data_IF_030258734152
#
_entry.id   IF_030258734152
#
_cell.length_a   1.000
_cell.length_b   1.000
_cell.length_c   1.000
_cell.angle_alpha   90.00
_cell.angle_beta   90.00
_cell.angle_gamma   90.00
#
_symmetry.space_group_name_H-M   'P 1'
#
loop_
_entity.id
_entity.type
_entity.pdbx_description
1 polymer ?
#
# COMPACT_ATOMS: atom_id res chain seq x y z
N UNK A 1 -39.17 2.41 -20.94
CA UNK A 1 -39.09 0.93 -21.29
C UNK A 1 -38.22 0.28 -22.00
N UNK A 2 -36.88 0.01 -21.85
CA UNK A 2 -35.70 -0.88 -22.73
C UNK A 2 -36.02 -2.06 -21.90
N UNK A 3 -36.18 -2.95 -22.11
CA UNK A 3 -35.89 -4.80 -21.62
C UNK A 3 -34.80 -4.50 -20.47
N UNK A 4 -35.45 -5.54 -19.81
CA UNK A 4 -34.92 -6.32 -18.80
C UNK A 4 -33.65 -7.16 -19.67
N UNK A 5 -33.02 -7.88 -19.75
CA UNK A 5 -32.22 -9.05 -20.14
C UNK A 5 -31.11 -8.84 -19.01
N UNK A 6 -30.74 -10.17 -18.31
CA UNK A 6 -29.99 -10.51 -17.42
C UNK A 6 -28.65 -10.61 -18.52
N UNK A 7 -28.11 -9.35 -18.78
CA UNK A 7 -26.97 -9.01 -19.63
C UNK A 7 -25.60 -9.63 -18.82
N UNK A 8 -24.89 -11.01 -19.12
CA UNK A 8 -24.07 -11.39 -18.63
C UNK A 8 -22.72 -10.51 -19.11
N UNK A 9 -22.27 -9.76 -18.05
CA UNK A 9 -21.19 -8.84 -18.69
C UNK A 9 -20.08 -9.62 -19.75
N UNK A 10 -19.31 -8.98 -20.59
CA UNK A 10 -18.67 -9.34 -21.74
C UNK A 10 -17.70 -10.53 -20.99
N UNK A 11 -16.58 -11.54 -21.45
CA UNK A 11 -15.57 -12.17 -20.70
C UNK A 11 -14.51 -10.82 -20.29
N UNK A 12 -13.88 -9.85 -21.11
CA UNK A 12 -13.10 -8.77 -21.00
C UNK A 12 -13.31 -8.01 -20.14
N UNK A 13 -14.81 -8.22 -19.14
CA UNK A 13 -15.52 -6.94 -18.32
C UNK A 13 -15.38 -7.81 -16.67
N UNK A 14 -15.62 -9.00 -17.17
CA UNK A 14 -15.26 -10.40 -16.09
C UNK A 14 -14.16 -10.79 -15.41
N UNK A 15 -13.45 -9.73 -14.51
CA UNK A 15 -12.09 -10.18 -14.28
C UNK A 15 -12.31 -11.65 -13.16
N UNK A 16 -13.31 -12.39 -12.46
CA UNK A 16 -13.39 -12.64 -11.43
C UNK A 16 -14.52 -13.20 -11.89
N UNK A 17 -14.49 -14.96 -12.28
CA UNK A 17 -15.66 -15.99 -12.89
C UNK A 17 -16.62 -15.92 -11.94
N UNK A 18 -16.59 -16.02 -10.53
CA UNK A 18 -17.22 -16.26 -9.32
C UNK A 18 -18.19 -15.30 -8.86
N UNK A 19 -18.32 -14.02 -9.48
CA UNK A 19 -18.99 -12.88 -9.24
C UNK A 19 -20.04 -12.83 -10.39
N UNK A 20 -21.15 -12.92 -9.99
CA UNK A 20 -22.36 -13.17 -11.27
C UNK A 20 -23.39 -11.71 -11.27
N UNK A 21 -23.30 -11.02 -10.44
CA UNK A 21 -24.23 -10.14 -10.18
C UNK A 21 -24.07 -9.34 -9.96
N UNK A 22 -24.10 -7.76 -10.03
CA UNK A 22 -24.02 -6.41 -9.32
C UNK A 22 -22.75 -5.76 -10.22
N UNK A 23 -21.81 -6.20 -11.18
CA UNK A 23 -21.29 -5.32 -12.17
C UNK A 23 -22.18 -3.75 -12.69
N UNK A 24 -21.47 -3.22 -12.80
CA UNK A 24 -21.75 -2.00 -13.50
C UNK A 24 -22.01 -2.44 -15.39
N UNK A 25 -23.02 -1.55 -15.55
CA UNK A 25 -23.14 -1.68 -17.09
C UNK A 25 -21.96 -1.07 -18.27
N UNK A 26 -21.49 -1.73 -19.02
CA UNK A 26 -20.89 -0.89 -19.33
C UNK A 26 -20.88 0.23 -20.40
N UNK A 27 -20.26 1.56 -20.20
CA UNK A 27 -20.48 2.69 -20.46
C UNK A 27 -18.82 3.46 -21.04
N UNK A 28 -19.23 4.09 -22.10
CA UNK A 28 -17.61 5.26 -22.63
C UNK A 28 -17.99 6.47 -22.14
N UNK A 29 -18.95 6.93 -20.88
CA UNK A 29 -18.86 8.02 -20.70
C UNK A 29 -18.43 8.00 -18.79
N UNK A 30 -17.22 8.69 -19.24
CA UNK A 30 -16.53 9.16 -17.59
C UNK A 30 -18.44 9.36 -16.97
N UNK A 31 -19.26 10.63 -17.31
CA UNK A 31 -19.65 10.92 -16.29
C UNK A 31 -20.87 9.62 -15.85
N UNK A 32 -20.76 8.81 -16.26
CA UNK A 32 -21.72 7.50 -16.33
C UNK A 32 -21.14 6.42 -14.90
N UNK A 33 -19.69 6.65 -15.48
CA UNK A 33 -18.51 6.40 -14.64
C UNK A 33 -19.08 6.41 -12.95
N UNK A 34 -18.76 8.38 -13.09
CA UNK A 34 -18.56 9.20 -11.99
C UNK A 34 -20.29 9.01 -11.06
N UNK A 35 -21.48 9.00 -12.27
CA UNK A 35 -22.73 8.97 -11.56
C UNK A 35 -22.35 7.08 -10.99
N UNK A 36 -21.80 5.83 -10.81
CA UNK A 36 -21.84 4.89 -10.31
C UNK A 36 -21.52 4.31 -9.00
N UNK A 37 -20.93 5.91 -8.93
CA UNK A 37 -20.65 6.06 -7.59
C UNK A 37 -21.48 6.08 -6.30
N UNK A 38 -23.37 6.97 -6.93
CA UNK A 38 -24.07 7.32 -6.00
C UNK A 38 -24.94 5.56 -5.39
N UNK A 39 -24.78 4.21 -6.60
CA UNK A 39 -25.24 3.31 -5.96
C UNK A 39 -24.56 1.96 -5.96
N UNK A 40 -25.10 1.17 -5.30
CA UNK A 40 -24.39 0.00 -4.66
C UNK A 40 -23.87 -1.11 -6.02
N UNK A 41 -22.65 -1.14 -6.01
CA UNK A 41 -21.96 -2.29 -6.96
C UNK A 41 -20.87 -3.41 -6.32
N UNK A 42 -20.60 -4.02 -7.24
CA UNK A 42 -19.75 -5.12 -6.69
C UNK A 42 -17.88 -4.21 -6.54
N UNK A 43 -17.80 -3.12 -7.30
CA UNK A 43 -16.65 -2.19 -7.33
C UNK A 43 -17.09 -0.88 -5.94
N UNK A 44 -18.13 -0.99 -5.40
CA UNK A 44 -18.28 0.13 -4.59
C UNK A 44 -17.26 0.10 -3.77
N UNK A 45 -17.33 -0.85 -3.19
CA UNK A 45 -16.03 -1.50 -1.59
C UNK A 45 -14.54 -1.05 -1.71
N UNK A 46 -14.48 -1.64 -3.24
CA UNK A 46 -12.80 -1.24 -3.76
C UNK A 46 -13.06 0.29 -3.91
N UNK A 47 -13.57 0.85 -4.35
CA UNK A 47 -13.69 2.27 -4.91
C UNK A 47 -13.36 2.93 -3.61
N UNK A 48 -14.58 2.95 -2.80
CA UNK A 48 -14.13 3.63 -1.36
C UNK A 48 -13.36 3.20 -0.04
N UNK A 49 -12.53 2.10 0.25
CA UNK A 49 -11.20 1.60 0.26
C UNK A 49 -10.10 2.33 0.17
N UNK A 50 -9.81 2.35 -1.01
CA UNK A 50 -8.84 3.62 -1.86
C UNK A 50 -9.39 5.12 -1.56
N UNK A 51 -10.32 5.07 -1.68
CA UNK A 51 -10.97 6.59 -1.89
C UNK A 51 -10.79 7.41 -0.18
N UNK A 52 -10.94 6.91 0.53
CA UNK A 52 -11.11 7.41 1.67
C UNK A 52 -9.41 7.63 2.63
N UNK A 53 -8.61 6.37 2.74
CA UNK A 53 -7.23 7.00 2.45
C UNK A 53 -6.49 7.85 1.75
N UNK A 54 -7.09 7.89 0.27
CA UNK A 54 -6.13 8.98 -0.76
C UNK A 54 -7.02 10.57 -0.40
N UNK A 55 -7.92 10.90 0.17
CA UNK A 55 -8.79 12.30 0.96
C UNK A 55 -7.62 12.00 2.21
N UNK A 56 -8.08 11.29 3.09
CA UNK A 56 -6.89 11.69 4.59
C UNK A 56 -5.40 11.95 3.95
N UNK A 57 -4.79 11.72 2.96
CA UNK A 57 -3.59 11.89 2.19
C UNK A 57 -3.53 13.47 1.69
N UNK A 58 -4.52 13.42 1.32
CA UNK A 58 -4.76 14.38 0.62
C UNK A 58 -4.84 15.86 1.14
N UNK A 59 -5.86 15.75 2.52
CA UNK A 59 -6.16 16.83 3.55
C UNK A 59 -5.52 16.68 4.18
N UNK A 60 -4.22 16.04 4.60
CA UNK A 60 -2.85 15.82 5.42
C UNK A 60 -1.77 16.76 4.79
N UNK A 61 -1.62 16.73 3.40
CA UNK A 61 -0.81 17.28 2.20
C UNK A 61 -1.21 18.35 2.26
N UNK A 62 -2.87 18.86 2.17
CA UNK A 62 -3.42 20.26 2.09
C UNK A 62 -3.16 20.93 3.55
N UNK A 63 -3.68 20.55 4.14
CA UNK A 63 -3.21 21.00 5.66
C UNK A 63 -1.46 20.92 6.26
N UNK A 64 -0.33 20.46 5.45
CA UNK A 64 0.81 21.25 5.88
C UNK A 64 1.18 22.44 4.40
N UNK A 65 0.59 22.07 3.36
CA UNK A 65 0.57 23.19 2.43
C UNK A 65 0.26 24.50 2.65
N UNK A 66 -1.14 24.44 3.14
CA UNK A 66 -1.71 25.72 3.74
C UNK A 66 -0.92 26.51 5.02
N UNK A 67 -0.45 25.31 6.37
CA UNK A 67 0.21 25.52 7.42
C UNK A 67 1.89 26.90 6.41
N UNK A 68 2.37 25.54 5.15
CA UNK A 68 3.49 26.57 4.59
C UNK A 68 3.37 27.82 4.08
N UNK A 69 1.78 27.87 3.59
CA UNK A 69 1.79 29.50 3.16
C UNK A 69 0.87 30.51 3.61
N UNK A 70 0.21 29.97 4.69
CA UNK A 70 0.42 30.97 5.80
C UNK A 70 1.12 31.49 6.57
N UNK A 71 2.38 30.41 7.07
CA UNK A 71 3.62 31.09 7.87
C UNK A 71 4.11 31.76 6.42
N UNK A 72 4.40 31.31 5.41
CA UNK A 72 5.25 32.23 4.37
C UNK A 72 4.45 32.40 2.78
N UNK A 73 3.75 33.61 2.91
CA UNK A 73 3.10 34.22 1.74
C UNK A 73 3.39 34.91 0.96
N UNK A 74 4.34 35.03 0.61
CA UNK A 74 5.31 35.23 -0.48
C UNK A 74 5.98 33.85 -1.30
N UNK A 75 5.77 32.74 -0.92
CA UNK A 75 6.76 31.33 -1.35
C UNK A 75 6.36 31.45 -2.81
N UNK A 76 7.05 31.24 -3.67
CA UNK A 76 6.70 31.23 -5.28
C UNK A 76 6.48 29.56 -5.10
N UNK A 77 6.12 29.11 -6.42
CA UNK A 77 6.23 27.73 -6.74
C UNK A 77 7.33 27.15 -6.92
N UNK A 78 8.31 27.69 -6.99
CA UNK A 78 9.95 27.16 -7.01
C UNK A 78 10.24 27.45 -5.42
N UNK A 79 9.92 27.91 -4.75
CA UNK A 79 10.33 27.66 -3.26
C UNK A 79 9.63 26.74 -2.58
N UNK A 80 8.40 25.93 -3.08
CA UNK A 80 7.49 25.06 -2.90
C UNK A 80 8.34 23.59 -3.33
N UNK A 81 8.81 23.55 -4.62
CA UNK A 81 9.45 22.39 -5.60
C UNK A 81 11.21 22.56 -4.54
N UNK A 82 11.69 23.89 -4.48
CA UNK A 82 13.09 24.06 -3.24
C UNK A 82 12.97 23.19 -2.00
N UNK A 83 11.77 23.49 -1.58
CA UNK A 83 11.57 22.98 0.07
C UNK A 83 11.04 21.52 -0.61
N UNK A 84 10.24 20.85 -1.26
CA UNK A 84 10.17 19.64 -1.13
C UNK A 84 11.56 18.65 -1.88
N UNK A 85 12.75 19.34 -2.73
CA UNK A 85 13.86 18.98 -2.88
C UNK A 85 14.45 18.76 -2.07
N UNK A 86 14.35 19.92 -1.23
CA UNK A 86 15.20 19.61 0.00
C UNK A 86 15.27 18.87 1.31
N UNK A 87 13.61 18.49 1.49
CA UNK A 87 12.97 17.68 2.46
C UNK A 87 13.60 16.23 1.90
N UNK A 88 13.48 16.02 0.78
CA UNK A 88 14.18 14.68 0.07
C UNK A 88 15.66 14.46 0.15
N UNK A 89 16.05 15.52 0.03
CA UNK A 89 17.73 15.66 0.51
C UNK A 89 17.92 15.61 1.66
N UNK A 90 17.42 15.84 2.38
CA UNK A 90 17.41 15.52 3.67
C UNK A 90 17.19 14.78 4.65
N UNK A 91 16.33 13.81 3.80
CA UNK A 91 16.00 12.46 3.96
C UNK A 91 17.03 11.60 3.15
N UNK A 92 17.50 11.77 2.43
CA UNK A 92 18.79 11.31 2.09
C UNK A 92 20.04 11.67 2.10
N UNK A 93 20.38 12.34 2.66
CA UNK A 93 21.52 13.41 3.47
C UNK A 93 21.48 12.52 5.02
N UNK A 94 20.32 12.24 5.50
CA UNK A 94 20.01 11.67 7.28
C UNK A 94 20.41 10.27 6.80
N UNK A 95 19.98 9.87 5.91
CA UNK A 95 20.14 8.54 5.86
C UNK A 95 21.58 7.85 5.47
N UNK A 96 22.05 8.88 4.51
CA UNK A 96 23.55 8.60 4.54
C UNK A 96 24.30 8.63 5.24
N UNK A 97 24.27 9.84 6.25
CA UNK A 97 24.80 10.34 7.63
C UNK A 97 24.72 8.82 8.63
N UNK A 98 23.62 8.12 7.95
CA UNK A 98 23.40 6.82 9.77
C UNK A 98 24.60 5.67 9.16
N UNK A 99 24.65 5.06 10.59
CA UNK A 99 25.58 3.95 10.53
C UNK A 99 25.62 3.20 8.67
N UNK A 100 26.88 2.93 8.57
CA UNK A 100 27.07 1.55 7.19
C UNK A 100 26.47 0.86 7.15
N UNK A 101 26.02 0.14 8.05
CA UNK A 101 24.69 -0.62 7.81
C UNK A 101 23.26 -0.12 7.47
N UNK A 102 22.99 0.91 8.08
CA UNK A 102 21.46 1.65 8.26
C UNK A 102 21.70 2.29 6.11
N UNK A 103 22.82 3.01 6.17
CA UNK A 103 23.29 3.03 4.84
C UNK A 103 22.99 2.10 3.43
N UNK A 104 23.29 0.60 3.97
CA UNK A 104 22.88 -0.58 2.74
C UNK A 104 22.01 -0.74 2.63
N UNK A 105 21.18 -0.87 3.78
CA UNK A 105 19.44 -0.99 3.77
C UNK A 105 18.71 -0.08 3.33
N UNK A 106 18.73 1.14 3.03
CA UNK A 106 18.57 2.47 2.95
C UNK A 106 18.98 2.11 1.16
N UNK A 107 19.97 2.19 0.80
CA UNK A 107 20.49 1.63 -0.74
C UNK A 107 19.67 0.94 -1.78
N UNK A 108 19.47 -0.54 -0.53
CA UNK A 108 19.09 -1.39 -0.79
C UNK A 108 17.61 -1.42 -1.50
N UNK A 109 16.47 -0.91 -0.10
CA UNK A 109 15.25 -0.62 -0.88
C UNK A 109 15.21 0.37 -1.75
N UNK A 110 16.03 1.71 -1.78
CA UNK A 110 15.82 2.63 -2.88
C UNK A 110 15.85 2.18 -4.02
N UNK A 111 17.08 1.23 -4.45
CA UNK A 111 16.88 0.89 -5.63
C UNK A 111 16.22 -0.39 -6.45
N UNK A 112 15.39 -1.26 -5.16
CA UNK A 112 14.81 -2.32 -5.81
C UNK A 112 13.10 -1.29 -5.89
N UNK A 113 12.92 -0.58 -5.20
CA UNK A 113 11.79 0.68 -5.16
C UNK A 113 11.44 0.89 -6.96
N UNK A 114 13.01 1.69 -7.29
CA UNK A 114 13.07 2.50 -8.47
C UNK A 114 12.94 1.37 -9.40
N UNK A 115 13.36 -0.08 -9.19
CA UNK A 115 13.01 -1.15 -10.32
C UNK A 115 12.13 -1.57 -10.79
N UNK A 116 10.97 -1.57 -8.91
CA UNK A 116 9.82 -2.04 -9.25
C UNK A 116 9.12 -1.11 -9.74
N UNK A 117 9.24 0.24 -9.44
CA UNK A 117 8.66 1.28 -10.34
C UNK A 117 8.80 0.99 -11.56
N UNK A 118 9.71 0.93 -11.94
CA UNK A 118 10.26 1.14 -13.79
C UNK A 118 9.39 -0.10 -14.44
N UNK A 119 9.57 -1.43 -13.43
CA UNK A 119 8.47 -2.51 -14.36
C UNK A 119 7.50 -2.50 -14.00
N UNK A 120 6.47 -1.62 -13.38
CA UNK A 120 5.65 -1.34 -13.18
C UNK A 120 4.85 -0.54 -14.12
N UNK A 121 5.53 0.96 -14.11
CA UNK A 121 5.38 1.95 -14.96
C UNK A 121 5.39 1.55 -16.73
N UNK A 122 6.29 0.74 -17.22
CA UNK A 122 6.97 1.03 -18.28
C UNK A 122 5.43 0.38 -19.35
N UNK A 123 5.48 0.92 -20.38
CA UNK A 123 4.19 0.43 -20.93
C UNK A 123 4.35 -0.81 -21.50
N UNK A 124 5.89 -1.43 -21.73
CA UNK A 124 6.31 -2.15 -22.93
C UNK A 124 5.92 -3.89 -21.64
N UNK A 125 6.15 -3.41 -20.25
CA UNK A 125 5.50 -4.66 -19.56
C UNK A 125 4.06 -4.86 -19.15
N UNK A 126 3.04 -4.34 -20.37
CA UNK A 126 1.79 -4.28 -19.89
C UNK A 126 1.35 -5.35 -20.42
N UNK A 127 0.29 -5.62 -20.13
CA UNK A 127 -0.54 -7.14 -20.99
C UNK A 127 -0.23 -8.31 -20.18
N UNK A 128 -1.04 -9.60 -20.11
CA UNK A 128 -0.92 -11.18 -19.16
C UNK A 128 0.00 -11.80 -19.14
N UNK A 129 1.05 -11.36 -20.43
CA UNK A 129 2.66 -12.26 -20.53
C UNK A 129 3.58 -11.26 -19.17
N UNK A 130 3.19 -10.41 -19.22
CA UNK A 130 3.85 -9.62 -17.91
C UNK A 130 4.08 -9.23 -16.87
N UNK A 131 2.69 -9.83 -16.13
CA UNK A 131 1.92 -10.39 -15.22
C UNK A 131 2.96 -11.06 -13.85
N UNK A 132 3.26 -12.06 -14.57
CA UNK A 132 3.99 -12.79 -13.41
C UNK A 132 5.28 -12.22 -12.94
N UNK A 133 6.08 -11.13 -13.80
CA UNK A 133 7.32 -10.13 -14.07
C UNK A 133 6.92 -9.20 -12.14
N UNK A 134 5.45 -8.47 -13.00
CA UNK A 134 5.61 -7.05 -12.41
C UNK A 134 4.82 -7.96 -11.02
N UNK A 135 4.26 -8.90 -10.42
CA UNK A 135 3.95 -9.11 -9.05
C UNK A 135 4.97 -9.85 -8.49
N UNK A 136 6.48 -10.73 -9.24
CA UNK A 136 7.46 -11.39 -8.41
C UNK A 136 8.69 -9.94 -8.03
N UNK A 137 8.44 -8.86 -8.68
CA UNK A 137 9.26 -7.62 -8.47
C UNK A 137 8.64 -6.94 -7.52
N UNK A 138 7.09 -6.77 -7.32
CA UNK A 138 6.79 -6.16 -6.14
C UNK A 138 6.78 -7.40 -4.90
N UNK A 139 6.75 -8.64 -4.99
CA UNK A 139 6.89 -9.40 -3.47
C UNK A 139 8.29 -9.72 -3.45
N UNK A 140 8.92 -9.60 -4.14
CA UNK A 140 10.84 -9.74 -3.95
C UNK A 140 11.19 -8.03 -3.18
N UNK A 141 10.46 -7.16 -3.47
CA UNK A 141 10.64 -5.30 -2.85
C UNK A 141 10.11 -6.19 -1.55
N UNK A 142 9.09 -6.23 -0.91
CA UNK A 142 8.55 -6.86 0.21
C UNK A 142 9.08 -7.54 0.88
N UNK A 143 9.51 -8.63 0.37
CA UNK A 143 10.65 -9.71 1.32
C UNK A 143 12.05 -9.31 1.48
N UNK A 144 12.16 -8.11 0.89
CA UNK A 144 13.36 -7.33 1.08
C UNK A 144 13.21 -7.11 2.78
N UNK A 145 12.36 -6.86 3.07
CA UNK A 145 12.19 -6.33 4.32
C UNK A 145 12.51 -7.11 5.51
N UNK A 146 12.58 -8.14 5.23
CA UNK A 146 13.37 -9.12 5.93
C UNK A 146 14.61 -9.37 6.61
N UNK A 147 15.26 -9.11 5.24
CA UNK A 147 17.22 -8.74 5.22
C UNK A 147 17.21 -8.21 6.94
N UNK A 148 16.83 -6.81 7.01
CA UNK A 148 17.46 -6.35 8.43
C UNK A 148 16.58 -6.55 9.70
N UNK A 149 15.46 -7.71 9.98
CA UNK A 149 15.23 -8.28 10.54
C UNK A 149 16.06 -9.29 10.89
N UNK A 150 16.43 -10.03 9.63
CA UNK A 150 17.03 -11.33 10.39
C UNK A 150 18.34 -10.38 10.74
N UNK A 151 19.27 -9.81 10.13
CA UNK A 151 20.24 -9.00 10.69
C UNK A 151 20.57 -8.58 12.21
N UNK A 152 19.70 -7.45 11.99
CA UNK A 152 19.09 -7.52 13.36
C UNK A 152 19.08 -8.58 14.66
N UNK A 153 18.08 -9.46 14.24
CA UNK A 153 18.36 -10.61 15.11
C UNK A 153 19.48 -11.09 15.71
N UNK A 154 20.26 -11.60 14.18
CA UNK A 154 21.81 -12.14 14.53
C UNK A 154 22.57 -10.97 15.54
N UNK A 155 22.90 -9.55 15.57
CA UNK A 155 23.38 -9.26 16.15
C UNK A 155 22.69 -8.53 17.62
N UNK A 156 21.55 -8.79 17.70
CA UNK A 156 21.01 -8.36 19.24
C UNK A 156 20.35 -9.08 19.66
N UNK A 157 20.17 -10.21 18.92
CA UNK A 157 19.13 -11.49 19.55
C UNK A 157 17.54 -11.62 19.73
N UNK A 158 17.20 -12.18 19.33
CA UNK A 158 15.86 -12.41 19.49
C UNK A 158 14.92 -11.60 20.07
N UNK A 159 14.66 -11.97 21.75
CA UNK A 159 14.04 -11.34 22.40
C UNK A 159 14.54 -9.85 22.71
N UNK A 160 15.69 -9.08 22.61
CA UNK A 160 16.05 -7.44 22.19
C UNK A 160 15.63 -7.45 20.78
N UNK A 161 15.70 -8.00 19.77
CA UNK A 161 14.90 -7.09 18.70
C UNK A 161 13.35 -7.11 18.74
N UNK A 162 13.01 -7.90 19.36
CA UNK A 162 11.39 -7.68 19.58
C UNK A 162 11.33 -6.36 20.08
N UNK A 163 11.88 -5.94 21.15
CA UNK A 163 11.36 -5.07 21.93
C UNK A 163 11.69 -3.69 21.37
N UNK A 164 13.10 -4.04 21.08
CA UNK A 164 13.61 -2.42 20.25
C UNK A 164 12.97 -1.77 18.81
N UNK A 165 12.49 -3.11 17.79
CA UNK A 165 11.60 -2.55 16.77
C UNK A 165 10.83 -2.81 16.39
N UNK A 166 9.68 -3.41 17.89
CA UNK A 166 9.00 -3.70 17.84
C UNK A 166 8.00 -5.02 16.51
N UNK A 167 9.50 -6.02 16.25
CA UNK A 167 9.68 -6.87 15.36
C UNK A 167 8.07 -7.98 15.03
N UNK A 168 7.57 -8.00 16.63
CA UNK A 168 5.96 -8.87 16.31
C UNK A 168 4.97 -8.54 15.47
N UNK A 169 4.79 -7.15 15.44
CA UNK A 169 4.21 -6.53 14.41
C UNK A 169 4.31 -6.06 13.32
N UNK A 170 5.57 -5.91 12.78
CA UNK A 170 5.68 -6.48 11.44
C UNK A 170 5.54 -7.83 10.99
N UNK A 171 6.31 -9.47 11.67
CA UNK A 171 5.52 -10.56 11.51
C UNK A 171 4.16 -10.68 11.37
N UNK A 172 3.42 -10.05 12.20
CA UNK A 172 1.67 -9.85 12.18
C UNK A 172 1.60 -9.22 10.98
N UNK A 173 2.29 -8.16 10.46
CA UNK A 173 1.69 -7.52 9.53
C UNK A 173 1.69 -8.46 8.08
N UNK A 174 3.12 -9.27 8.18
CA UNK A 174 3.46 -10.19 6.85
C UNK A 174 2.72 -11.40 6.67
N UNK A 175 1.94 -11.84 8.01
CA UNK A 175 1.12 -12.91 7.79
C UNK A 175 -0.34 -12.67 7.25
N UNK A 176 -0.42 -11.14 7.35
CA UNK A 176 -2.14 -10.95 7.34
C UNK A 176 -1.85 -10.48 5.66
N UNK A 177 -1.13 -9.72 5.33
CA UNK A 177 -0.77 -9.82 4.14
C UNK A 177 -0.38 -10.89 3.26
N UNK A 178 0.47 -12.00 3.71
CA UNK A 178 0.10 -13.45 3.09
C UNK A 178 -1.17 -13.92 2.93
N UNK A 179 -1.91 -13.59 4.30
CA UNK A 179 -3.43 -14.50 4.24
C UNK A 179 -4.26 -13.69 2.99
N UNK A 180 -3.82 -12.59 3.07
CA UNK A 180 -4.72 -11.01 1.98
C UNK A 180 -4.43 -11.94 0.77
N UNK A 181 -3.08 -11.91 0.38
CA UNK A 181 -2.99 -12.07 -1.03
C UNK A 181 -3.59 -14.10 -1.44
N UNK A 182 -3.11 -15.09 -0.30
CA UNK A 182 -3.81 -16.15 -0.25
C UNK A 182 -5.30 -15.90 -0.86
N UNK A 183 -6.08 -15.24 -0.23
CA UNK A 183 -7.36 -15.33 -0.47
C UNK A 183 -7.94 -14.64 -1.77
N UNK A 184 -7.04 -13.61 -1.92
CA UNK A 184 -7.12 -12.50 -3.42
C UNK A 184 -6.68 -14.10 -4.64
N UNK A 185 -5.71 -14.39 -4.61
CA UNK A 185 -5.61 -15.20 -5.53
C UNK A 185 -6.56 -16.57 -5.27
N UNK A 186 -6.79 -17.13 -4.78
CA UNK A 186 -7.59 -18.55 -4.55
C UNK A 186 -9.43 -18.17 -4.84
N UNK A 187 -9.72 -16.69 -4.29
CA UNK A 187 -10.73 -16.30 -4.77
C UNK A 187 -11.61 -16.38 -3.85
N UNK A 188 -11.45 -16.70 -2.07
CA UNK A 188 -12.30 -16.95 -1.15
C UNK A 188 -12.81 -15.94 -0.47
N UNK A 189 -13.86 -15.87 -0.14
CA UNK A 189 -15.02 -16.97 -0.13
C UNK A 189 -15.92 -17.06 -1.31
N UNK A 190 -15.94 -15.95 -2.69
CA UNK A 190 -16.43 -16.10 -3.58
C UNK A 190 -16.84 -17.58 -4.38
N UNK A 191 -15.25 -18.14 -4.65
CA UNK A 191 -15.07 -19.33 -5.28
C UNK A 191 -16.06 -20.60 -4.30
N UNK A 192 -15.83 -20.36 -2.87
CA UNK A 192 -17.18 -21.54 -2.31
C UNK A 192 -18.11 -21.63 -2.22
N UNK A 193 -18.72 -19.94 -2.26
CA UNK A 193 -20.32 -19.75 -2.51
C UNK A 193 -20.73 -18.69 -3.68
N UNK A 194 -20.50 -19.18 -4.76
CA UNK A 194 -21.07 -18.59 -6.03
C UNK A 194 -22.23 -18.09 -6.03
N UNK A 195 -22.34 -16.53 -6.24
CA UNK A 195 -22.94 -15.12 -6.07
C UNK A 195 -23.69 -15.02 -4.75
N UNK A 196 -22.92 -15.54 -3.78
CA UNK A 196 -23.28 -14.43 -2.54
C UNK A 196 -22.86 -13.21 -2.28
N UNK A 197 -21.04 -13.34 -2.46
CA UNK A 197 -20.53 -12.56 -2.19
C UNK A 197 -20.47 -11.22 -3.34
N UNK A 198 -21.35 -11.31 -4.49
CA UNK A 198 -21.02 -10.39 -5.46
C UNK A 198 -21.31 -8.63 -5.05
N UNK A 199 -21.39 -8.50 -3.47
CA UNK A 199 -21.33 -7.07 -3.10
C UNK A 199 -20.61 -6.90 -2.25
N UNK A 200 -20.59 -7.72 -1.06
CA UNK A 200 -19.97 -7.65 -0.07
C UNK A 200 -19.10 -8.60 0.33
N UNK A 201 -18.18 -8.75 0.89
CA UNK A 201 -17.05 -10.23 1.73
C UNK A 201 -16.07 -10.65 0.32
N UNK A 202 -16.17 -10.14 -0.80
CA UNK A 202 -15.17 -11.09 -1.31
C UNK A 202 -13.81 -10.60 -1.25
N UNK A 203 -13.16 -11.93 -1.97
CA UNK A 203 -11.81 -11.78 -1.61
C UNK A 203 -11.16 -9.95 -2.24
N UNK A 204 -11.76 -10.00 -2.63
CA UNK A 204 -10.76 -8.07 -3.51
C UNK A 204 -11.32 -7.48 -2.49
N UNK A 205 -12.38 -6.83 -1.62
CA UNK A 205 -12.83 -6.63 -0.66
C UNK A 205 -12.07 -6.84 0.55
N UNK A 206 -11.42 -8.30 1.25
CA UNK A 206 -11.37 -8.59 2.08
C UNK A 206 -9.52 -8.40 1.93
N UNK A 207 -8.87 -8.53 0.66
CA UNK A 207 -7.72 -7.59 0.66
C UNK A 207 -7.33 -6.34 0.82
N UNK A 208 -8.54 -5.86 0.34
CA UNK A 208 -7.89 -4.27 0.68
C UNK A 208 -8.00 -4.13 2.33
N UNK A 209 -8.85 -4.85 2.97
CA UNK A 209 -9.04 -4.86 4.23
C UNK A 209 -7.69 -5.25 4.80
N UNK A 210 -7.02 -6.32 4.84
CA UNK A 210 -5.87 -6.75 5.00
C UNK A 210 -4.61 -5.70 4.88
N UNK A 211 -5.14 -5.27 4.09
CA UNK A 211 -3.44 -4.11 3.49
C UNK A 211 -4.00 -2.82 4.33
N UNK A 212 -5.34 -2.21 4.36
CA UNK A 212 -5.39 -1.68 5.51
C UNK A 212 -4.69 -1.92 7.25
N UNK A 213 -5.88 -2.90 7.46
CA UNK A 213 -4.95 -2.98 8.90
C UNK A 213 -3.54 -3.51 9.17
N UNK A 214 -3.11 -4.28 8.07
CA UNK A 214 -1.05 -4.34 8.04
C UNK A 214 -0.68 -3.12 8.38
N UNK A 215 -1.35 -1.71 7.64
CA UNK A 215 -0.89 -0.48 7.58
C UNK A 215 -0.78 0.05 9.17
N UNK A 216 -2.46 0.26 9.48
CA UNK A 216 -2.16 0.41 11.36
C UNK A 216 -1.27 -0.28 11.84
N UNK A 217 -1.44 -1.92 11.88
CA UNK A 217 -0.34 -2.74 12.24
C UNK A 217 1.24 -2.40 12.16
N UNK A 218 1.90 -2.04 11.51
CA UNK A 218 2.68 -1.48 11.06
C UNK A 218 3.29 -0.17 11.67
N UNK A 219 1.79 0.76 11.98
CA UNK A 219 2.08 1.92 12.23
C UNK A 219 2.12 1.77 13.80
N UNK A 220 1.39 0.67 14.56
CA UNK A 220 1.43 0.04 15.77
C UNK A 220 3.33 -0.27 16.46
N UNK A 221 4.05 -0.92 15.10
CA UNK A 221 5.37 -1.40 15.55
C UNK A 221 6.14 -0.13 15.32
N UNK A 222 6.00 0.77 14.50
CA UNK A 222 7.15 1.98 14.24
C UNK A 222 6.81 2.70 15.87
N UNK A 223 5.52 2.87 16.33
CA UNK A 223 5.44 3.56 17.72
C UNK A 223 5.86 2.71 18.78
N UNK A 224 5.70 1.72 18.93
CA UNK A 224 6.19 0.44 20.28
C UNK A 224 7.42 1.05 19.92
N UNK A 225 8.31 0.66 19.12
CA UNK A 225 9.30 1.07 18.58
C UNK A 225 9.86 2.11 19.12
N UNK A 226 9.59 3.12 18.91
CA UNK A 226 9.72 4.72 19.39
C UNK A 226 10.00 4.66 20.63
N UNK A 227 8.47 3.93 21.22
CA UNK A 227 8.77 4.20 22.89
C UNK A 227 9.76 3.93 23.25
N UNK A 228 9.73 2.57 23.06
CA UNK A 228 10.89 1.56 23.65
C UNK A 228 12.40 2.11 23.03
N UNK A 229 12.77 3.05 22.45
CA UNK A 229 13.81 3.40 21.99
C UNK A 229 13.97 4.88 22.60
N UNK A 230 12.96 5.54 22.99
CA UNK A 230 12.78 7.03 23.71
C UNK A 230 13.16 6.61 24.86
N UNK A 231 12.36 5.80 25.79
CA UNK A 231 12.69 5.40 27.46
C UNK A 231 13.63 4.81 27.50
N UNK A 232 14.78 4.12 26.61
CA UNK A 232 15.49 3.01 26.80
C UNK A 232 17.00 3.93 26.29
N UNK A 233 16.98 4.85 25.21
CA UNK A 233 17.24 5.48 24.14
C UNK A 233 18.84 6.59 25.29
N UNK A 234 19.41 6.05 26.38
CA UNK A 234 20.38 6.36 26.21
C UNK A 234 22.17 6.24 25.57
N UNK A 235 22.21 7.51 24.90
CA UNK A 235 23.64 7.34 23.92
C UNK A 235 24.41 7.79 25.79
N UNK A 236 25.05 6.65 26.77
CA UNK A 236 25.93 7.04 26.99
C UNK A 236 26.96 6.35 26.13
N UNK A 237 27.50 7.02 25.53
CA UNK A 237 29.03 7.08 25.06
C UNK A 237 30.03 7.06 25.97
N UNK A 238 30.90 5.69 26.38
CA UNK A 238 32.23 6.38 27.59
C UNK A 238 33.04 7.28 26.51
#
# INVERSE_FOLDING_TARGET
>A
MSSGSSIHPPDWYQDNPFIHHGYRPVSHSTRACLASWRYLRNETFNIYSHLAPAILFLLAGGSSHHYLRARYPDATGSDHAVFTCFLLTAVFTLGMSASALKRTYWTMIATLSCLTASVQLNPRFQGRRWRTLRTCAFVATGLSGFAPLIHGTVLFGFPQMVERSGMLYYLGEGLLLILGAFLYTTQIPESLWLGKFDLFGSSHQIFHLTVVLGTAIHLMGILSAFDYNYRHGACRLP
#
